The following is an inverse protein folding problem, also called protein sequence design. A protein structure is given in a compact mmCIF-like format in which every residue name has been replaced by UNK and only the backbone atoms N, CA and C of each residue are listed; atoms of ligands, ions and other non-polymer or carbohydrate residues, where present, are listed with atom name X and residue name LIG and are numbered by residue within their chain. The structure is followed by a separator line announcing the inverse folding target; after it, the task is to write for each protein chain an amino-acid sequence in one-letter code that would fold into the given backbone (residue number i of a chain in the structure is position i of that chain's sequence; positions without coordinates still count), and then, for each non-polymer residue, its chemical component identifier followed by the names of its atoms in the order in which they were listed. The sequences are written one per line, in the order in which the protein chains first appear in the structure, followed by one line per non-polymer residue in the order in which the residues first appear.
data_IF_331498662179
#
_entry.id   IF_331498662179
#
_cell.length_a   1.000
_cell.length_b   1.000
_cell.length_c   1.000
_cell.angle_alpha   90.00
_cell.angle_beta   90.00
_cell.angle_gamma   90.00
#
_symmetry.space_group_name_H-M   'P 1'
#
loop_
_entity.id
_entity.type
_entity.pdbx_description
1 polymer ?
#
# COMPACT_ATOMS: atom_id res chain seq x y z
N UNK A 1 -21.45 -20.71 13.41
CA UNK A 1 -21.72 -19.58 12.35
C UNK A 1 -22.15 -19.37 11.62
N UNK A 2 -22.43 -18.60 10.71
CA UNK A 2 -23.17 -19.04 9.59
C UNK A 2 -22.37 -18.47 8.50
N UNK A 3 -21.40 -19.14 7.45
CA UNK A 3 -20.09 -18.59 6.64
C UNK A 3 -21.29 -17.32 5.97
N UNK A 4 -20.49 -16.14 6.31
CA UNK A 4 -21.04 -15.27 5.47
C UNK A 4 -21.11 -15.39 3.89
N UNK A 5 -21.93 -15.52 2.98
CA UNK A 5 -21.18 -16.19 1.30
C UNK A 5 -20.69 -14.53 0.46
N UNK A 6 -19.87 -14.25 0.97
CA UNK A 6 -18.87 -12.94 0.74
C UNK A 6 -17.72 -13.62 0.55
N UNK A 7 -16.74 -14.80 -0.43
CA UNK A 7 -15.53 -14.85 -0.50
C UNK A 7 -14.87 -13.58 0.23
N UNK A 8 -14.35 -14.10 1.16
CA UNK A 8 -13.37 -12.93 1.26
C UNK A 8 -11.85 -13.08 0.69
N UNK A 9 -11.71 -12.36 0.02
CA UNK A 9 -10.62 -12.49 -1.37
C UNK A 9 -9.79 -11.27 -0.75
N UNK A 10 -8.30 -11.84 -0.43
CA UNK A 10 -7.25 -11.34 -0.24
C UNK A 10 -6.23 -12.05 -1.61
N UNK A 11 -5.51 -10.70 -1.57
CA UNK A 11 -4.03 -10.87 -2.48
C UNK A 11 -2.87 -10.92 -1.74
N UNK A 12 -2.41 -12.06 -1.89
CA UNK A 12 -0.77 -11.90 -0.97
C UNK A 12 0.42 -11.43 -2.03
N UNK A 13 1.60 -10.78 -1.78
CA UNK A 13 2.76 -10.69 -2.41
C UNK A 13 3.47 -11.75 -1.73
N UNK A 14 4.20 -12.36 -2.10
CA UNK A 14 4.87 -13.28 -1.72
C UNK A 14 6.48 -13.86 -2.51
N UNK A 15 7.48 -13.95 -2.21
CA UNK A 15 8.50 -14.04 -2.98
C UNK A 15 8.89 -15.74 -2.64
N UNK A 16 9.25 -16.34 -3.87
CA UNK A 16 9.72 -17.79 -4.07
C UNK A 16 10.47 -18.26 -3.14
N UNK A 17 11.13 -18.08 -1.79
CA UNK A 17 11.58 -18.51 -0.63
C UNK A 17 10.71 -18.21 0.41
N UNK A 18 9.18 -17.99 0.70
CA UNK A 18 8.58 -17.70 1.40
C UNK A 18 7.77 -18.73 1.74
N UNK A 19 7.94 -19.19 3.15
CA UNK A 19 7.02 -20.71 3.56
C UNK A 19 5.85 -20.33 4.32
N UNK A 20 4.60 -20.80 4.13
CA UNK A 20 3.46 -20.38 5.06
C UNK A 20 3.89 -21.47 6.26
N UNK A 21 3.20 -20.18 6.82
CA UNK A 21 3.56 -20.77 8.40
C UNK A 21 2.06 -20.99 8.98
N UNK A 22 1.08 -20.43 8.59
CA UNK A 22 -0.38 -20.38 8.85
C UNK A 22 -1.13 -21.23 7.70
N UNK A 23 -2.03 -22.25 8.84
CA UNK A 23 -3.33 -23.25 7.98
C UNK A 23 -4.22 -22.34 6.97
N UNK A 24 -4.66 -22.34 6.05
CA UNK A 24 -5.49 -21.90 5.62
C UNK A 24 -7.05 -21.42 6.48
N UNK A 25 -7.55 -21.78 7.20
CA UNK A 25 -8.04 -21.44 8.31
C UNK A 25 -7.70 -20.24 9.45
N UNK A 26 -6.78 -20.31 9.54
CA UNK A 26 -5.73 -19.32 10.48
C UNK A 26 -5.88 -18.35 9.61
N UNK A 27 -5.19 -18.24 8.21
CA UNK A 27 -5.15 -17.30 7.40
C UNK A 27 -6.73 -16.61 7.28
N UNK A 28 -8.04 -17.10 7.34
CA UNK A 28 -9.40 -16.84 6.74
C UNK A 28 -9.14 -16.09 8.19
N UNK A 29 -9.45 -16.70 8.85
CA UNK A 29 -9.64 -16.01 10.30
C UNK A 29 -8.96 -14.66 10.44
N UNK A 30 -7.88 -14.66 10.54
CA UNK A 30 -6.74 -13.76 10.34
C UNK A 30 -7.68 -12.50 9.53
N UNK A 31 -7.88 -12.58 8.75
CA UNK A 31 -8.49 -11.55 7.04
C UNK A 31 -9.92 -11.20 7.39
N UNK A 32 -10.52 -12.11 8.10
CA UNK A 32 -11.78 -11.68 8.85
C UNK A 32 -12.05 -10.86 9.97
N UNK A 33 -10.51 -11.23 10.60
CA UNK A 33 -10.30 -9.95 11.77
C UNK A 33 -9.33 -8.45 11.12
N UNK A 34 -8.93 -8.28 10.04
CA UNK A 34 -8.78 -7.04 9.13
C UNK A 34 -9.94 -6.57 8.57
N UNK A 35 -11.02 -7.10 8.58
CA UNK A 35 -12.46 -6.69 7.75
C UNK A 35 -12.27 -5.54 6.56
N UNK A 36 -11.10 -5.75 5.98
CA UNK A 36 -11.08 -5.62 4.29
C UNK A 36 -9.32 -4.20 4.64
N UNK A 37 -8.76 -3.84 5.53
CA UNK A 37 -7.88 -3.44 5.57
C UNK A 37 -6.64 -4.17 5.02
N UNK A 38 -5.91 -3.39 4.51
CA UNK A 38 -4.63 -3.89 4.18
C UNK A 38 -3.79 -4.59 5.02
N UNK A 39 -2.58 -5.10 4.86
CA UNK A 39 -1.83 -5.39 6.31
C UNK A 39 -0.10 -4.78 5.25
N UNK A 40 0.52 -4.27 5.90
CA UNK A 40 2.06 -3.29 4.89
C UNK A 40 2.84 -3.14 5.89
N UNK A 41 3.94 -3.13 5.95
CA UNK A 41 4.93 -2.72 6.94
C UNK A 41 5.15 -1.36 6.58
N UNK A 42 5.52 -0.49 7.58
CA UNK A 42 5.66 0.82 7.67
C UNK A 42 6.56 1.39 8.41
N UNK A 43 7.41 1.95 7.84
CA UNK A 43 8.58 2.37 8.69
C UNK A 43 8.89 4.09 7.91
N UNK A 44 9.51 4.87 8.62
CA UNK A 44 10.04 6.25 8.05
C UNK A 44 10.90 6.14 6.46
N UNK A 45 10.57 6.75 5.82
CA UNK A 45 11.51 6.89 4.17
C UNK A 45 12.65 8.08 4.44
N UNK A 46 13.62 7.08 4.15
CA UNK A 46 15.02 8.04 4.20
C UNK A 46 14.46 9.07 3.24
N UNK A 47 15.20 10.40 3.56
CA UNK A 47 15.23 11.45 2.32
C UNK A 47 15.83 11.24 1.48
N UNK A 48 17.11 10.10 1.01
CA UNK A 48 17.69 9.90 -0.45
C UNK A 48 16.92 9.20 -0.76
N UNK A 49 16.39 8.45 -0.62
CA UNK A 49 15.18 7.49 -1.14
C UNK A 49 14.18 8.16 -2.69
N UNK A 50 14.22 9.15 -2.25
CA UNK A 50 13.23 9.76 -2.70
C UNK A 50 14.42 11.51 -3.77
N UNK A 51 13.41 11.12 -4.84
CA UNK A 51 13.90 13.09 -5.66
C UNK A 51 13.29 14.31 -4.82
N UNK A 52 14.32 15.19 -4.19
CA UNK A 52 13.29 16.24 -4.18
C UNK A 52 12.97 17.39 -4.91
N UNK A 53 13.75 17.15 -6.39
CA UNK A 53 13.62 18.59 -7.32
C UNK A 53 12.21 17.41 -7.72
N UNK A 54 11.39 15.92 -7.90
CA UNK A 54 10.44 16.14 -8.77
C UNK A 54 8.97 16.59 -7.81
N UNK A 55 8.08 16.30 -8.84
CA UNK A 55 6.95 16.46 -8.41
C UNK A 55 5.97 15.95 -7.75
N UNK A 56 5.48 15.26 -6.20
CA UNK A 56 4.50 14.23 -6.01
C UNK A 56 3.09 14.32 -5.57
N UNK A 57 2.47 15.55 -6.31
CA UNK A 57 1.18 15.39 -6.03
C UNK A 57 0.43 14.65 -7.46
N UNK A 58 -0.72 14.47 -6.74
CA UNK A 58 -1.80 13.22 -7.76
C UNK A 58 -1.92 14.06 -9.13
N UNK A 59 -2.45 15.16 -9.38
CA UNK A 59 -1.89 16.08 -10.44
C UNK A 59 -0.82 16.06 -11.53
N UNK A 60 -0.27 16.36 -11.22
CA UNK A 60 1.89 15.98 -11.75
C UNK A 60 1.88 14.46 -12.02
N UNK A 61 1.30 13.59 -11.13
CA UNK A 61 1.57 12.60 -11.37
C UNK A 61 0.47 11.72 -13.05
N UNK A 62 -0.43 12.61 -12.76
CA UNK A 62 -1.74 12.25 -13.42
C UNK A 62 -1.69 10.89 -12.85
N UNK A 63 -2.21 10.67 -12.00
CA UNK A 63 -2.69 9.46 -11.40
C UNK A 63 -4.36 8.96 -10.86
N UNK A 64 -5.20 9.71 -11.61
CA UNK A 64 -6.25 9.93 -11.57
C UNK A 64 -6.65 10.56 -13.07
N UNK A 65 -7.06 9.42 -14.51
CA UNK A 65 -7.01 9.44 -15.46
C UNK A 65 -8.41 10.21 -15.82
N UNK A 66 -8.98 9.90 -15.11
CA UNK A 66 -10.45 10.24 -15.17
C UNK A 66 -10.90 11.42 -13.89
N UNK A 67 -10.50 12.66 -14.12
CA UNK A 67 -10.60 13.69 -13.30
C UNK A 67 -11.93 13.91 -12.52
N UNK A 68 -12.75 13.81 -13.53
CA UNK A 68 -14.52 14.27 -13.28
C UNK A 68 -15.01 13.15 -12.25
N UNK A 69 -14.53 12.13 -12.00
CA UNK A 69 -14.90 10.65 -11.40
C UNK A 69 -13.96 10.70 -9.77
N UNK A 70 -13.49 11.63 -9.59
CA UNK A 70 -12.48 11.82 -8.29
C UNK A 70 -12.73 13.01 -7.79
N UNK A 71 -12.15 13.54 -6.22
CA UNK A 71 -12.51 15.03 -5.25
C UNK A 71 -11.87 15.70 -5.93
N UNK A 72 -11.84 17.05 -5.82
CA UNK A 72 -11.06 18.40 -5.47
C UNK A 72 -10.01 18.06 -4.72
N UNK A 73 -10.14 17.14 -3.69
CA UNK A 73 -9.11 17.27 -2.55
C UNK A 73 -8.50 15.89 -3.35
N UNK A 74 -8.60 14.70 -3.54
CA UNK A 74 -7.64 13.75 -4.11
C UNK A 74 -6.98 13.92 -5.73
N UNK A 75 -7.47 15.11 -6.55
CA UNK A 75 -6.65 15.57 -7.21
C UNK A 75 -5.44 16.54 -6.90
N UNK A 76 -5.69 17.33 -5.86
CA UNK A 76 -5.00 17.93 -5.09
C UNK A 76 -3.79 17.18 -4.34
N UNK A 77 -4.20 16.06 -4.04
CA UNK A 77 -3.38 15.35 -2.85
C UNK A 77 -1.54 15.35 -3.41
N UNK A 78 -1.01 15.52 -2.31
CA UNK A 78 0.49 15.21 -2.05
C UNK A 78 0.56 14.07 -1.54
N UNK A 79 1.22 13.08 -2.04
CA UNK A 79 2.10 11.96 -1.75
C UNK A 79 2.73 12.08 -0.32
N UNK A 80 1.94 11.31 0.46
CA UNK A 80 3.51 11.06 1.68
C UNK A 80 4.21 9.83 1.55
N UNK A 81 5.20 9.84 1.84
CA UNK A 81 6.33 8.68 1.98
C UNK A 81 6.57 7.78 2.29
N UNK A 82 6.62 6.46 2.85
CA UNK A 82 7.03 5.45 3.53
C UNK A 82 7.62 4.53 2.77
N UNK A 83 8.77 3.33 3.88
CA UNK A 83 9.23 2.85 3.43
C UNK A 83 8.68 1.34 4.00
N UNK A 84 9.03 -0.18 3.44
CA UNK A 84 8.70 -0.96 4.18
C UNK A 84 9.29 -2.81 3.20
N UNK A 85 8.59 -3.32 3.93
CA UNK A 85 9.13 -4.87 3.05
C UNK A 85 8.36 -5.05 1.72
N UNK A 86 8.59 -5.53 0.97
CA UNK A 86 7.61 -5.71 -0.49
C UNK A 86 6.76 -6.59 -0.35
N UNK A 87 6.63 -7.37 0.59
CA UNK A 87 5.57 -8.29 1.36
C UNK A 87 4.24 -7.65 1.80
N UNK A 88 2.86 -7.61 0.90
CA UNK A 88 1.90 -7.30 1.24
C UNK A 88 0.57 -7.90 0.86
N UNK A 89 -0.42 -8.57 2.23
CA UNK A 89 -1.67 -8.41 1.81
C UNK A 89 -2.86 -7.59 1.55
N UNK A 90 -3.19 -7.20 0.07
CA UNK A 90 -4.41 -6.22 0.02
C UNK A 90 -5.74 -7.43 -0.32
N UNK A 91 -6.58 -6.16 0.19
CA UNK A 91 -7.87 -6.28 -0.01
C UNK A 91 -8.31 -6.00 -1.38
N UNK A 92 -9.32 -7.03 -2.46
CA UNK A 92 -9.77 -6.81 -3.61
C UNK A 92 -9.74 -5.95 -3.83
N UNK A 93 -10.65 -4.79 -2.84
CA UNK A 93 -10.99 -3.31 -3.62
C UNK A 93 -9.66 -2.64 -3.31
N UNK A 94 -8.74 -2.58 -2.74
CA UNK A 94 -7.29 -2.07 -2.94
C UNK A 94 -6.66 -2.55 -4.75
N UNK A 95 -6.83 -3.93 -4.78
CA UNK A 95 -6.31 -4.35 -6.09
C UNK A 95 -6.85 -3.86 -7.24
N UNK A 96 -8.39 -3.82 -6.95
CA UNK A 96 -8.76 -3.10 -8.35
C UNK A 96 -8.57 -1.56 -8.55
N UNK A 97 -8.47 -1.26 -7.31
CA UNK A 97 -8.00 0.49 -7.02
C UNK A 97 -6.61 0.63 -7.74
N UNK A 98 -5.39 -0.38 -7.79
CA UNK A 98 -4.42 -0.04 -8.21
C UNK A 98 -4.20 -0.06 -9.57
N UNK A 99 -5.12 -1.53 -10.38
CA UNK A 99 -4.95 -1.99 -11.66
C UNK A 99 -6.04 -1.55 -12.34
N UNK A 100 -7.26 -0.63 -11.55
CA UNK A 100 -8.31 -0.55 -13.16
C UNK A 100 -8.88 1.19 -12.41
N UNK A 101 -8.40 1.95 -11.17
CA UNK A 101 -8.00 3.22 -11.10
C UNK A 101 -7.12 4.06 -11.05
N UNK A 102 -6.19 4.03 -10.46
CA UNK A 102 -4.90 4.36 -10.13
C UNK A 102 -4.02 4.17 -11.58
N UNK A 103 -3.20 5.13 -12.31
CA UNK A 103 -2.61 5.13 -13.12
C UNK A 103 -1.39 5.38 -12.63
N UNK A 104 -0.61 4.22 -12.27
CA UNK A 104 0.70 4.67 -11.37
C UNK A 104 1.92 4.45 -12.18
N UNK A 105 1.64 4.72 -13.15
CA UNK A 105 2.74 4.42 -14.40
C UNK A 105 3.76 5.89 -14.41
N UNK A 106 3.46 7.07 -14.20
CA UNK A 106 4.36 8.59 -13.91
C UNK A 106 5.30 8.07 -12.44
N UNK A 107 4.58 7.54 -11.54
CA UNK A 107 4.80 7.79 -10.34
C UNK A 107 5.91 6.20 -10.04
N UNK A 108 5.84 5.27 -10.64
CA UNK A 108 6.70 4.06 -10.75
C UNK A 108 7.65 4.60 -11.45
N UNK A 109 7.58 5.29 -13.06
CA UNK A 109 9.04 5.68 -13.58
C UNK A 109 9.79 6.35 -12.68
N UNK A 110 9.28 7.81 -11.96
CA UNK A 110 9.95 8.51 -11.16
C UNK A 110 10.74 7.88 -10.16
N UNK A 111 9.77 6.68 -8.98
CA UNK A 111 10.58 6.29 -7.72
C UNK A 111 11.58 5.01 -8.62
N UNK A 112 11.49 4.45 -9.44
CA UNK A 112 12.63 3.65 -10.48
C UNK A 112 14.21 4.41 -11.18
N UNK A 113 13.95 5.80 -10.69
CA UNK A 113 14.93 6.81 -11.08
C UNK A 113 15.94 6.77 -10.01
N UNK A 114 15.12 6.24 -8.43
CA UNK A 114 16.31 6.05 -7.65
C UNK A 114 17.27 4.92 -7.61
N UNK A 115 18.48 4.77 -6.95
CA UNK A 115 19.13 3.08 -7.06
C UNK A 115 19.13 2.47 -6.31
N UNK A 116 18.69 2.50 -4.78
CA UNK A 116 18.06 1.08 -4.16
C UNK A 116 16.95 1.68 -3.66
N UNK A 117 16.70 0.08 -3.13
CA UNK A 117 15.48 -0.02 -2.13
C UNK A 117 14.12 0.22 -3.35
N UNK A 118 13.81 0.57 -4.54
CA UNK A 118 12.74 1.16 -4.84
C UNK A 118 11.44 0.38 -4.71
N UNK A 119 11.30 -0.13 -4.56
CA UNK A 119 10.64 -1.86 -3.95
C UNK A 119 9.74 -1.57 -2.80
N UNK A 120 10.82 -1.06 -1.82
CA UNK A 120 10.02 -1.28 -0.49
C UNK A 120 9.33 0.30 -0.52
N UNK A 121 8.97 1.31 -1.33
CA UNK A 121 8.28 2.48 -1.36
C UNK A 121 6.99 2.09 -1.65
N UNK A 122 6.65 1.88 -2.82
CA UNK A 122 5.53 2.07 -3.72
C UNK A 122 4.21 2.00 -2.78
N UNK A 123 4.15 0.31 -2.59
CA UNK A 123 2.77 -0.08 -1.49
C UNK A 123 2.44 0.94 -0.56
N UNK A 124 3.53 1.04 0.38
CA UNK A 124 3.73 1.98 1.33
C UNK A 124 2.88 3.23 1.65
N UNK A 125 3.84 3.92 0.33
CA UNK A 125 3.53 5.44 0.09
C UNK A 125 1.92 5.24 -0.22
N UNK A 126 1.05 4.52 -1.19
CA UNK A 126 0.10 4.38 -1.27
C UNK A 126 -0.92 4.50 -0.13
N UNK A 127 0.09 3.39 1.05
CA UNK A 127 -1.26 3.45 1.93
C UNK A 127 -1.35 4.45 2.47
N UNK A 128 -0.40 5.31 3.54
CA UNK A 128 -0.27 6.52 4.29
C UNK A 128 -0.65 7.76 3.89
N UNK A 129 -0.92 7.66 1.83
CA UNK A 129 -1.38 9.10 1.69
C UNK A 129 -2.82 9.51 1.71
N UNK A 130 -3.15 10.01 3.13
CA UNK A 130 -4.42 9.70 3.36
C UNK A 130 -5.61 10.57 2.07
N UNK A 131 -5.40 11.25 1.64
CA UNK A 131 -5.98 11.98 -0.03
C UNK A 131 -6.24 11.16 -0.78
N UNK A 132 -5.31 10.42 -1.19
CA UNK A 132 -5.40 9.50 -2.35
C UNK A 132 -6.74 8.11 -2.00
N UNK A 133 -7.17 8.21 -1.15
CA UNK A 133 -8.13 6.93 -0.82
C UNK A 133 -8.07 5.84 -1.42
N UNK A 134 -7.32 5.45 -1.40
CA UNK A 134 -6.83 3.72 -1.72
C UNK A 134 -7.52 3.44 -0.46
N UNK A 135 -8.23 1.91 -1.02
CA UNK A 135 -9.34 0.68 -0.09
C UNK A 135 -8.21 -0.11 0.78
N UNK A 136 -8.89 0.30 2.16
CA UNK A 136 -8.39 -0.46 3.18
C UNK A 136 -6.97 -0.13 3.86
N UNK A 137 -6.48 1.24 3.00
CA UNK A 137 -5.50 1.91 3.70
C UNK A 137 -5.73 2.86 5.59
N UNK A 138 -4.51 2.79 5.94
CA UNK A 138 -4.14 3.41 7.23
C UNK A 138 -3.53 4.53 7.20
N UNK A 139 -3.89 5.51 7.96
CA UNK A 139 -3.68 6.97 8.54
C UNK A 139 -2.01 7.10 8.32
N UNK A 140 -1.31 7.92 7.90
CA UNK A 140 0.20 8.44 8.33
C UNK A 140 0.43 8.81 9.78
N UNK A 141 -0.52 8.89 11.01
CA UNK A 141 -0.89 9.40 12.11
C UNK A 141 0.76 8.79 13.19
N UNK A 142 0.45 6.96 12.94
CA UNK A 142 1.52 6.07 13.95
C UNK A 142 2.61 6.33 13.26
N UNK A 143 3.05 6.69 11.97
CA UNK A 143 4.74 7.54 11.77
C UNK A 143 4.92 8.83 11.83
N UNK A 144 4.00 9.62 11.80
CA UNK A 144 3.94 10.88 12.47
C UNK A 144 4.34 11.40 13.87
N UNK A 145 4.21 10.17 14.37
CA UNK A 145 4.32 10.09 15.81
C UNK A 145 5.71 8.81 16.12
N UNK A 146 6.37 8.65 14.93
CA UNK A 146 7.70 8.20 15.05
C UNK A 146 7.51 6.77 15.29
N UNK A 147 6.03 6.24 15.30
CA UNK A 147 5.51 4.90 15.58
C UNK A 147 5.83 3.66 14.02
N UNK A 148 6.86 2.97 14.20
CA UNK A 148 6.61 2.12 12.96
C UNK A 148 5.48 0.94 12.99
N UNK A 149 4.61 0.74 11.93
CA UNK A 149 3.66 -0.72 11.80
C UNK A 149 4.46 -1.10 11.48
N UNK A 150 4.64 -2.95 11.98
CA UNK A 150 4.87 -3.68 11.26
C UNK A 150 3.63 -4.61 10.68
N UNK A 151 3.51 -5.91 10.50
CA UNK A 151 2.52 -6.38 9.47
C UNK A 151 2.75 -7.97 9.91
N UNK A 152 1.66 -8.54 9.42
CA UNK A 152 1.87 -9.67 9.50
C UNK A 152 2.11 -10.80 8.26
N UNK A 153 1.86 -10.43 7.28
CA UNK A 153 1.91 -11.09 6.12
C UNK A 153 3.42 -11.63 5.64
N UNK A 154 4.53 -11.56 6.79
CA UNK A 154 5.90 -12.08 6.47
C UNK A 154 6.64 -11.78 7.74
N UNK A 155 6.89 -13.17 8.44
CA UNK A 155 7.65 -13.39 9.57
C UNK A 155 9.12 -13.68 9.23
N UNK A 156 9.97 -12.78 9.40
CA UNK A 156 11.72 -12.76 9.57
C UNK A 156 12.10 -13.99 10.20
N UNK A 157 12.83 -14.31 10.53
CA UNK A 157 13.23 -15.13 11.93
C UNK A 157 14.46 -14.10 12.15
N UNK A 158 14.62 -13.40 13.67
CA UNK A 158 15.39 -12.34 14.39
C UNK A 158 16.64 -13.50 14.55
#
# INVERSE_FOLDING_TARGET
MPLRCGALIKVEIKENHDVIIKSPYEMVTIFELLDGANDVEITPCPEDRLNPNKTWDARSLRLFPNESAVSEKQLNASLSFAKGAVQASLSRAAVEWLVLTANLTTLIQQINEMPFGVDEILLESLQISDDIDMPGRFTSKCLAQGQNTDFITRQCPS
#
